data_IF_916141964866
#
_entry.id   IF_916141964866
#
_cell.length_a   1.000
_cell.length_b   1.000
_cell.length_c   1.000
_cell.angle_alpha   90.00
_cell.angle_beta   90.00
_cell.angle_gamma   90.00
#
_symmetry.space_group_name_H-M   'P 1'
#
loop_
_entity.id
_entity.type
_entity.pdbx_description
1 polymer ?
#
# COMPACT_ATOMS: atom_id res chain seq x y z
N UNK A 1 -18.29 -8.91 12.04
CA UNK A 1 -16.84 -8.25 11.23
C UNK A 1 -17.58 -8.59 9.61
N UNK A 2 -17.11 -7.25 9.18
CA UNK A 2 -17.67 -6.92 7.65
C UNK A 2 -17.09 -7.42 6.38
N UNK A 3 -16.75 -9.09 6.44
CA UNK A 3 -16.22 -9.63 5.55
C UNK A 3 -16.67 -8.85 4.30
N UNK A 4 -17.80 -8.08 3.71
CA UNK A 4 -18.18 -7.79 2.29
C UNK A 4 -17.07 -7.05 1.69
N UNK A 5 -17.25 -5.89 3.00
CA UNK A 5 -17.10 -5.00 2.86
C UNK A 5 -15.54 -5.01 2.60
N UNK A 6 -14.65 -5.88 2.92
CA UNK A 6 -13.10 -6.33 2.87
C UNK A 6 -12.84 -7.10 1.20
N UNK A 7 -14.18 -7.52 1.18
CA UNK A 7 -14.01 -8.35 -0.19
C UNK A 7 -13.92 -7.14 -1.57
N UNK A 8 -15.11 -6.11 -0.81
CA UNK A 8 -14.94 -5.21 -2.30
C UNK A 8 -13.92 -4.46 -2.12
N UNK A 9 -13.79 -4.28 -0.91
CA UNK A 9 -12.21 -2.90 -1.16
C UNK A 9 -10.66 -3.69 -2.08
N UNK A 10 -10.59 -5.57 -1.91
CA UNK A 10 -9.78 -6.00 -1.91
C UNK A 10 -10.23 -5.92 -3.37
N UNK A 11 -11.33 -5.93 -4.42
CA UNK A 11 -11.60 -6.32 -5.29
C UNK A 11 -11.43 -5.14 -6.58
N UNK A 12 -11.77 -3.78 -5.81
CA UNK A 12 -11.76 -2.22 -6.03
C UNK A 12 -10.10 -2.22 -6.00
N UNK A 13 -9.58 -2.54 -4.93
CA UNK A 13 -7.68 -2.12 -5.01
C UNK A 13 -7.08 -2.21 -6.54
N UNK A 14 -7.78 -3.93 -7.10
CA UNK A 14 -7.45 -4.10 -8.51
C UNK A 14 -7.93 -3.53 -9.79
N UNK A 15 -9.38 -3.20 -9.40
CA UNK A 15 -10.25 -3.02 -10.67
C UNK A 15 -10.18 -0.99 -10.62
N UNK A 16 -10.06 -0.76 -9.41
CA UNK A 16 -10.53 1.34 -9.68
C UNK A 16 -10.27 1.06 -8.09
N UNK A 17 -8.18 1.69 -7.73
CA UNK A 17 -7.95 1.83 -6.49
C UNK A 17 -8.71 3.56 -5.91
N UNK A 18 -8.41 3.62 -6.90
CA UNK A 18 -9.30 5.44 -7.00
C UNK A 18 -10.69 5.50 -5.73
N UNK A 19 -11.64 4.80 -6.31
CA UNK A 19 -13.18 4.62 -5.29
C UNK A 19 -12.66 3.80 -4.10
N UNK A 20 -11.73 3.30 -3.56
CA UNK A 20 -11.79 2.79 -2.40
C UNK A 20 -10.90 4.00 -1.57
N UNK A 21 -10.11 4.83 -2.03
CA UNK A 21 -9.81 5.74 -1.16
C UNK A 21 -10.61 6.97 -1.06
N UNK A 22 -11.51 7.14 -2.46
CA UNK A 22 -12.81 7.57 -2.09
C UNK A 22 -13.84 7.48 -1.05
N UNK A 23 -14.18 6.19 -0.66
CA UNK A 23 -15.24 5.98 0.40
C UNK A 23 -14.20 6.03 1.52
N UNK A 24 -13.11 6.12 2.27
CA UNK A 24 -12.46 6.11 3.32
C UNK A 24 -12.03 7.51 3.89
N UNK A 25 -12.09 8.45 2.03
CA UNK A 25 -12.36 10.02 2.92
C UNK A 25 -13.64 10.54 3.31
N UNK A 26 -14.85 9.76 2.64
CA UNK A 26 -16.62 10.43 2.86
C UNK A 26 -16.20 9.47 4.20
N UNK A 27 -16.22 9.10 4.87
CA UNK A 27 -16.40 8.16 6.12
C UNK A 27 -15.29 8.99 7.16
N UNK A 28 -14.30 9.64 6.79
CA UNK A 28 -13.22 10.33 7.93
C UNK A 28 -13.64 11.89 7.76
N UNK A 29 -14.27 12.00 6.18
CA UNK A 29 -14.66 13.40 6.22
C UNK A 29 -15.74 14.11 7.61
N UNK A 30 -15.96 15.21 7.45
CA UNK A 30 -16.81 16.20 8.56
C UNK A 30 -17.95 15.87 7.59
N UNK A 31 -18.90 14.81 7.99
CA UNK A 31 -20.24 15.02 7.55
C UNK A 31 -20.75 16.70 7.95
N UNK A 32 -20.26 17.53 6.99
CA UNK A 32 -20.84 18.61 6.71
C UNK A 32 -22.43 18.67 7.36
N UNK A 33 -22.44 19.34 8.68
CA UNK A 33 -23.92 19.45 8.81
C UNK A 33 -24.38 20.80 7.96
N UNK A 34 -25.72 20.26 7.24
CA UNK A 34 -26.18 21.21 6.75
C UNK A 34 -26.93 21.82 7.74
N UNK A 35 -26.44 23.27 8.18
CA UNK A 35 -27.43 24.05 7.90
C UNK A 35 -28.76 24.33 9.04
N UNK A 36 -28.48 23.90 10.50
CA UNK A 36 -29.33 24.12 11.15
C UNK A 36 -28.55 24.17 12.65
N UNK A 37 -29.03 25.58 13.31
CA UNK A 37 -28.31 24.89 14.57
C UNK A 37 -29.24 23.93 15.58
N UNK A 38 -28.42 22.97 16.14
CA UNK A 38 -28.74 22.00 16.51
C UNK A 38 -29.71 22.08 17.80
N UNK A 39 -30.85 22.04 17.54
CA UNK A 39 -31.63 22.00 19.35
C UNK A 39 -31.11 21.60 20.62
N UNK A 40 -30.94 22.50 21.63
CA UNK A 40 -29.84 22.43 22.88
C UNK A 40 -30.02 21.17 23.74
N UNK A 41 -30.88 20.06 23.01
CA UNK A 41 -30.60 18.63 23.72
C UNK A 41 -30.16 17.65 22.78
N UNK A 42 -29.63 18.02 21.70
CA UNK A 42 -28.90 16.71 21.05
C UNK A 42 -27.32 17.11 21.66
N UNK A 43 -26.51 15.57 21.97
CA UNK A 43 -25.32 15.85 22.24
C UNK A 43 -24.95 15.72 20.95
N UNK A 44 -24.28 16.55 20.51
CA UNK A 44 -23.42 16.36 19.69
C UNK A 44 -22.18 15.50 19.52
N UNK A 45 -22.37 14.36 19.30
CA UNK A 45 -21.19 13.10 19.16
C UNK A 45 -20.45 13.62 18.15
N UNK A 46 -19.23 14.90 19.06
CA UNK A 46 -17.76 15.00 18.33
C UNK A 46 -17.19 13.94 17.78
N UNK A 47 -16.93 13.56 16.44
CA UNK A 47 -16.44 12.64 15.45
C UNK A 47 -15.11 12.59 16.18
N UNK A 48 -14.30 12.36 16.94
CA UNK A 48 -12.88 12.33 17.41
C UNK A 48 -12.20 11.82 15.78
N UNK A 49 -11.00 13.16 15.80
CA UNK A 49 -10.24 13.37 14.58
C UNK A 49 -8.85 12.33 14.53
N UNK A 50 -9.82 11.01 14.47
CA UNK A 50 -9.17 10.05 14.58
C UNK A 50 -9.12 9.09 12.60
N UNK A 51 -7.81 9.20 12.09
CA UNK A 51 -7.74 8.71 10.36
C UNK A 51 -7.80 7.16 10.38
N UNK A 52 -7.00 6.43 11.79
CA UNK A 52 -7.13 4.93 11.35
C UNK A 52 -8.78 4.12 11.91
N UNK A 53 -9.58 3.75 10.91
CA UNK A 53 -10.35 2.65 11.40
C UNK A 53 -9.88 1.46 11.91
N UNK A 54 -9.60 0.55 12.76
CA UNK A 54 -9.44 -0.67 12.87
C UNK A 54 -10.33 -1.05 12.44
N UNK A 55 -10.15 -2.03 10.55
CA UNK A 55 -10.41 -2.89 10.18
C UNK A 55 -9.91 -4.39 10.09
N UNK A 56 -9.85 -4.93 10.90
CA UNK A 56 -9.14 -6.36 11.27
C UNK A 56 -9.43 -7.57 10.16
N UNK A 57 -10.51 -6.98 9.68
CA UNK A 57 -10.91 -8.32 8.52
C UNK A 57 -10.37 -8.38 7.01
N UNK A 58 -9.79 -7.11 6.73
CA UNK A 58 -8.87 -6.91 5.03
C UNK A 58 -7.66 -7.81 5.41
N UNK A 59 -6.86 -7.24 7.08
CA UNK A 59 -5.89 -8.25 7.62
C UNK A 59 -5.91 -9.71 7.56
N UNK A 60 -7.23 -10.20 8.32
CA UNK A 60 -7.40 -11.64 8.44
C UNK A 60 -7.72 -12.05 6.94
N UNK A 61 -8.19 -11.84 6.74
CA UNK A 61 -9.05 -12.07 4.61
C UNK A 61 -7.80 -11.93 3.83
N UNK A 62 -6.68 -11.48 4.19
CA UNK A 62 -5.27 -11.54 3.32
C UNK A 62 -4.74 -12.54 3.89
N UNK A 63 -4.88 -12.58 5.05
CA UNK A 63 -3.75 -13.63 5.97
C UNK A 63 -4.04 -15.18 5.59
N UNK A 64 -5.74 -15.47 4.97
CA UNK A 64 -5.98 -16.51 4.97
C UNK A 64 -6.04 -16.87 2.94
N UNK A 65 -5.70 -15.70 2.31
CA UNK A 65 -5.26 -16.02 1.00
C UNK A 65 -3.59 -16.18 1.07
N UNK A 66 -2.74 -15.65 1.63
CA UNK A 66 -1.62 -15.68 2.00
C UNK A 66 -1.30 -17.65 2.54
N UNK A 67 -1.67 -18.32 3.62
CA UNK A 67 -1.87 -19.27 4.17
C UNK A 67 -2.57 -20.43 2.58
N UNK A 68 -3.51 -20.06 1.84
CA UNK A 68 -3.85 -20.77 1.12
C UNK A 68 -2.88 -20.57 -0.64
N UNK A 69 -1.91 -19.70 -0.06
CA UNK A 69 -0.73 -19.56 -1.22
C UNK A 69 0.60 -20.32 -0.75
N UNK A 70 0.88 -20.21 0.59
CA UNK A 70 2.09 -20.78 1.09
C UNK A 70 2.03 -22.74 0.92
N UNK A 71 0.83 -23.30 0.71
CA UNK A 71 0.24 -24.16 1.13
C UNK A 71 0.53 -24.90 -0.99
N UNK A 72 -0.15 -24.06 -1.60
CA UNK A 72 -0.03 -24.17 -3.21
C UNK A 72 1.59 -23.60 -3.67
N UNK A 73 2.42 -22.70 -3.25
CA UNK A 73 4.09 -22.71 -3.21
C UNK A 73 4.56 -23.97 -2.23
N UNK A 74 4.09 -24.49 -1.19
CA UNK A 74 4.85 -25.29 -0.66
C UNK A 74 4.47 -27.06 -0.81
N UNK A 75 3.67 -26.92 -1.54
CA UNK A 75 3.29 -28.42 -2.35
C UNK A 75 4.23 -28.55 -3.94
N UNK A 76 4.14 -27.52 -4.16
CA UNK A 76 5.07 -27.15 -5.92
C UNK A 76 6.33 -27.17 -5.89
N UNK A 77 6.83 -26.91 -4.82
CA UNK A 77 8.17 -26.57 -4.63
C UNK A 77 8.81 -27.42 -3.76
N UNK A 78 8.47 -27.43 -2.60
CA UNK A 78 9.19 -28.07 -0.98
C UNK A 78 8.09 -28.87 -0.40
N UNK A 79 7.65 -30.01 -0.98
CA UNK A 79 6.51 -30.89 -0.43
C UNK A 79 6.55 -31.80 0.93
N UNK A 80 7.99 -31.10 1.91
CA UNK A 80 7.74 -31.57 3.33
C UNK A 80 7.02 -31.10 4.30
N UNK A 81 6.25 -31.14 4.66
CA UNK A 81 4.93 -31.32 6.02
C UNK A 81 5.69 -30.13 7.22
N UNK A 82 6.85 -29.95 7.49
CA UNK A 82 7.61 -29.10 7.88
C UNK A 82 8.05 -27.57 7.46
N UNK A 83 8.13 -27.77 5.95
CA UNK A 83 8.53 -27.09 4.83
C UNK A 83 7.16 -26.06 4.85
N UNK A 84 6.71 -26.75 4.23
CA UNK A 84 4.76 -26.05 4.30
C UNK A 84 4.60 -25.02 5.16
N UNK A 85 4.50 -25.69 6.20
CA UNK A 85 4.38 -25.06 7.53
C UNK A 85 4.94 -23.74 8.32
N UNK A 86 6.50 -24.03 8.09
CA UNK A 86 7.46 -23.13 7.82
C UNK A 86 6.99 -21.63 7.07
N UNK A 87 6.85 -22.22 5.96
CA UNK A 87 6.42 -20.96 4.56
C UNK A 87 5.34 -20.84 5.06
N UNK A 88 4.38 -20.79 5.63
CA UNK A 88 2.96 -20.41 5.92
C UNK A 88 3.36 -19.39 6.98
N UNK A 89 4.08 -19.57 8.24
CA UNK A 89 4.86 -18.51 8.96
C UNK A 89 5.34 -17.73 8.52
N UNK A 90 6.56 -17.77 7.69
CA UNK A 90 7.02 -16.93 6.77
C UNK A 90 6.24 -15.99 5.88
N UNK A 91 5.42 -16.64 5.02
CA UNK A 91 4.56 -16.01 4.03
C UNK A 91 3.88 -14.46 4.98
N UNK A 92 3.18 -14.61 6.48
CA UNK A 92 1.86 -14.16 6.76
C UNK A 92 2.74 -13.59 8.21
N UNK A 93 3.39 -13.61 8.77
CA UNK A 93 4.13 -13.07 9.85
C UNK A 93 5.18 -12.45 9.16
N UNK A 94 6.15 -12.94 8.44
CA UNK A 94 7.45 -12.23 8.29
C UNK A 94 7.36 -11.38 6.74
N UNK A 95 6.88 -11.42 5.78
CA UNK A 95 6.74 -11.30 4.52
C UNK A 95 5.61 -10.54 4.35
N UNK A 96 4.60 -10.31 5.25
CA UNK A 96 3.31 -9.28 5.54
C UNK A 96 3.20 -8.66 6.50
N UNK A 97 2.79 -9.32 7.65
CA UNK A 97 2.71 -8.34 8.56
C UNK A 97 4.11 -7.98 9.23
N UNK A 98 5.29 -8.60 8.93
CA UNK A 98 6.87 -7.75 9.80
C UNK A 98 6.79 -6.66 8.21
N UNK A 99 6.63 -7.47 7.01
CA UNK A 99 7.03 -6.05 5.97
C UNK A 99 6.31 -4.76 6.40
N UNK A 100 4.85 -4.73 6.50
CA UNK A 100 3.88 -4.07 6.70
C UNK A 100 4.04 -2.92 7.87
N UNK A 101 4.71 -3.87 8.84
CA UNK A 101 5.20 -2.98 9.97
C UNK A 101 6.64 -2.43 10.21
N UNK A 102 7.00 -2.45 9.21
CA UNK A 102 8.55 -2.04 8.84
C UNK A 102 8.14 -0.89 8.12
N UNK A 103 7.40 -0.96 6.99
CA UNK A 103 7.33 0.04 6.22
C UNK A 103 5.97 1.49 6.60
N UNK A 104 5.43 0.63 7.49
CA UNK A 104 4.52 1.82 8.27
C UNK A 104 5.05 2.40 9.20
N UNK A 105 6.56 1.63 10.17
CA UNK A 105 7.10 2.54 10.55
C UNK A 105 7.85 3.35 10.40
N UNK A 106 8.60 3.34 9.19
CA UNK A 106 9.15 4.38 8.30
C UNK A 106 8.22 4.77 7.48
N UNK A 107 7.34 4.93 7.07
CA UNK A 107 6.12 6.10 6.91
C UNK A 107 5.67 6.97 8.18
N UNK A 108 5.11 6.62 9.37
CA UNK A 108 4.76 7.37 10.19
C UNK A 108 6.31 8.18 10.28
N UNK A 109 7.00 7.84 10.91
CA UNK A 109 8.28 9.24 10.94
C UNK A 109 8.90 9.66 9.63
N UNK A 110 9.11 9.49 8.57
CA UNK A 110 8.91 9.70 7.29
C UNK A 110 8.10 10.82 7.07
N UNK A 111 6.83 10.05 6.45
CA UNK A 111 5.83 10.81 5.82
C UNK A 111 4.97 12.67 6.69
N UNK A 112 4.95 12.35 7.64
CA UNK A 112 4.70 13.59 8.76
C UNK A 112 6.00 14.45 8.52
N UNK A 113 7.37 14.10 8.32
CA UNK A 113 8.63 14.95 8.48
C UNK A 113 8.80 15.46 7.36
N UNK A 114 7.99 14.77 5.71
CA UNK A 114 8.52 15.22 4.69
C UNK A 114 7.37 16.27 4.58
N UNK A 115 5.74 15.64 4.32
CA UNK A 115 5.08 16.05 3.73
C UNK A 115 3.79 16.89 4.89
N UNK A 116 4.00 16.99 6.30
CA UNK A 116 3.65 17.89 6.99
C UNK A 116 3.42 19.50 6.88
N UNK A 117 2.98 20.15 7.64
CA UNK A 117 2.58 21.74 7.59
C UNK A 117 4.19 22.09 7.51
N UNK A 118 4.95 21.85 7.99
CA UNK A 118 6.18 22.41 8.23
C UNK A 118 7.25 21.56 7.60
N UNK A 119 7.02 20.26 6.82
CA UNK A 119 7.96 19.76 6.59
C UNK A 119 8.77 20.05 5.08
N UNK A 120 9.59 19.18 4.78
CA UNK A 120 10.70 19.55 3.54
C UNK A 120 10.12 19.66 2.24
N UNK A 121 8.93 18.99 2.24
CA UNK A 121 7.98 19.02 1.00
C UNK A 121 7.55 20.34 0.48
N UNK A 122 6.88 21.29 1.75
CA UNK A 122 6.42 22.15 1.34
C UNK A 122 7.49 23.66 1.10
N UNK A 123 8.43 23.11 2.24
CA UNK A 123 9.57 24.29 1.18
C UNK A 123 10.41 24.32 -0.02
N UNK A 124 10.30 22.84 -0.91
CA UNK A 124 10.66 22.67 -1.84
C UNK A 124 9.78 23.28 -3.05
N UNK A 125 8.50 22.86 -2.79
CA UNK A 125 7.28 23.85 -2.97
C UNK A 125 6.90 25.48 -3.15
N UNK A 126 7.54 26.11 -1.93
CA UNK A 126 7.93 27.45 -1.96
C UNK A 126 8.98 27.64 -3.32
N UNK A 127 10.05 27.01 -3.87
CA UNK A 127 11.39 27.38 -4.49
C UNK A 127 10.40 27.33 -5.97
N UNK A 128 9.65 26.68 -6.60
CA UNK A 128 8.98 27.02 -7.47
C UNK A 128 7.78 27.39 -7.91
N UNK A 129 7.45 28.41 -7.18
CA UNK A 129 6.38 29.42 -7.66
C UNK A 129 5.25 28.54 -7.49
N UNK A 130 4.90 27.67 -7.65
CA UNK A 130 3.35 26.72 -7.64
C UNK A 130 2.63 27.60 -7.26
N UNK A 131 1.52 28.37 -7.32
CA UNK A 131 0.29 29.19 -6.75
C UNK A 131 -0.62 28.25 -6.40
N UNK A 132 -0.02 26.97 -6.82
CA UNK A 132 -1.29 25.83 -6.53
C UNK A 132 -2.06 25.77 -5.23
N UNK A 133 -2.69 26.47 -5.58
CA UNK A 133 -3.78 26.69 -3.90
C UNK A 133 -5.10 25.80 -4.54
N UNK A 134 -4.54 24.43 -4.28
CA UNK A 134 -6.31 23.15 -4.31
C UNK A 134 -5.66 22.71 -3.55
N UNK A 135 -7.15 23.02 -2.68
CA UNK A 135 -7.84 22.42 -1.54
C UNK A 135 -6.99 22.84 0.24
N UNK A 136 -7.57 24.15 -0.23
CA UNK A 136 -7.29 24.48 1.61
C UNK A 136 -8.87 25.36 1.46
N UNK A 137 -10.06 24.98 1.73
CA UNK A 137 -11.02 25.51 2.04
C UNK A 137 -12.43 24.82 2.36
N UNK A 138 -12.01 23.88 3.38
CA UNK A 138 -12.94 23.35 4.91
C UNK A 138 -12.10 23.83 5.92
N UNK A 139 -10.92 24.70 5.70
CA UNK A 139 -9.85 24.73 6.85
C UNK A 139 -10.07 26.08 7.91
N UNK A 140 -11.18 26.53 8.17
CA UNK A 140 -11.58 28.04 8.52
C UNK A 140 -12.25 28.04 9.56
N UNK A 141 -12.55 28.53 10.64
CA UNK A 141 -13.52 28.88 11.77
C UNK A 141 -13.82 28.20 12.58
N UNK A 142 -13.56 26.99 13.05
CA UNK A 142 -13.58 25.56 13.90
C UNK A 142 -12.32 25.13 14.67
N UNK A 143 -11.19 24.91 13.83
CA UNK A 143 -10.46 24.21 14.86
C UNK A 143 -9.88 24.60 15.86
N UNK A 144 -10.20 23.59 17.34
CA UNK A 144 -9.64 24.05 18.49
C UNK A 144 -8.02 24.33 18.02
N UNK A 145 -7.03 24.95 19.16
CA UNK A 145 -6.16 25.20 19.45
C UNK A 145 -5.66 24.17 20.11
N UNK A 146 -5.10 23.35 20.00
CA UNK A 146 -4.68 22.02 20.56
C UNK A 146 -4.60 20.58 19.95
N UNK A 147 -5.66 20.48 18.98
CA UNK A 147 -5.61 19.35 18.37
C UNK A 147 -3.99 19.48 17.25
N UNK A 148 -3.35 19.03 17.46
CA UNK A 148 -2.40 18.38 16.61
C UNK A 148 -3.08 17.42 15.46
N UNK A 149 -2.84 17.77 14.34
CA UNK A 149 -3.67 16.64 12.82
C UNK A 149 -2.14 15.74 13.14
N UNK A 150 -1.98 15.04 13.67
CA UNK A 150 -0.70 13.83 13.77
C UNK A 150 -1.05 12.59 12.91
N UNK A 151 -0.21 12.21 11.60
CA UNK A 151 0.06 11.07 11.30
C UNK A 151 -0.56 10.27 12.45
N UNK A 152 -1.31 9.33 11.99
CA UNK A 152 -1.44 8.00 13.26
C UNK A 152 -0.58 7.02 12.72
N UNK A 153 -0.29 6.03 13.66
CA UNK A 153 0.72 4.76 12.98
C UNK A 153 -0.42 3.46 12.38
N UNK A 154 -1.56 3.77 13.18
CA UNK A 154 -2.32 2.71 13.11
C UNK A 154 -2.77 2.94 11.27
N UNK A 155 -2.92 4.32 10.79
CA UNK A 155 -3.56 4.25 9.41
C UNK A 155 -1.94 4.06 8.47
N UNK A 156 -0.65 4.41 8.88
CA UNK A 156 0.05 3.54 8.35
C UNK A 156 0.25 2.69 7.92
N UNK A 157 -0.45 1.67 8.89
CA UNK A 157 -0.07 0.18 9.30
C UNK A 157 -1.13 -0.45 7.71
N UNK A 158 -2.57 0.57 8.13
CA UNK A 158 -3.54 0.06 7.27
C UNK A 158 -3.36 0.06 5.34
N UNK A 159 -2.28 1.68 5.05
CA UNK A 159 -2.11 1.45 4.19
C UNK A 159 -0.77 0.60 3.62
N UNK A 160 -0.08 0.46 4.49
CA UNK A 160 0.95 -0.52 4.13
C UNK A 160 0.12 -1.71 3.52
N UNK A 161 -0.88 -2.43 4.39
CA UNK A 161 -1.82 -3.59 4.15
C UNK A 161 -2.23 -3.80 2.81
N UNK A 162 -2.86 -2.69 2.70
CA UNK A 162 -4.17 -2.01 1.73
C UNK A 162 -3.03 -2.26 0.07
N UNK A 163 -1.46 -1.77 0.20
CA UNK A 163 -0.55 -1.47 -1.01
C UNK A 163 -0.12 -3.28 -1.01
N UNK A 164 0.29 -3.88 0.24
CA UNK A 164 0.78 -5.41 -0.18
C UNK A 164 -0.20 -5.85 -1.14
N UNK A 165 -1.48 -6.20 -0.71
CA UNK A 165 -2.42 -6.94 -1.56
C UNK A 165 -2.43 -7.18 -2.84
N UNK A 166 -2.45 -5.85 -4.25
CA UNK A 166 -1.59 -6.02 -5.33
C UNK A 166 -0.48 -6.62 -4.90
N UNK A 167 0.74 -6.59 -4.64
CA UNK A 167 1.94 -6.66 -4.74
C UNK A 167 2.00 -8.25 -4.63
N UNK A 168 1.31 -9.28 -3.99
CA UNK A 168 0.61 -10.36 -3.02
C UNK A 168 0.10 -11.05 -4.22
N UNK A 169 -0.54 -10.10 -5.29
CA UNK A 169 -1.41 -10.81 -6.41
C UNK A 169 -0.68 -10.98 -7.63
N UNK A 170 0.55 -10.18 -7.73
CA UNK A 170 1.68 -10.10 -9.09
C UNK A 170 2.61 -10.96 -8.42
N UNK A 171 3.15 -11.10 -7.21
CA UNK A 171 4.23 -11.43 -6.81
C UNK A 171 4.18 -13.12 -6.30
N UNK A 172 3.11 -13.66 -5.93
CA UNK A 172 2.52 -14.53 -5.55
C UNK A 172 2.01 -15.24 -5.85
N UNK A 173 0.91 -14.98 -6.83
CA UNK A 173 -0.19 -15.63 -7.34
C UNK A 173 0.04 -15.84 -8.89
N UNK A 174 0.51 -14.69 -9.40
CA UNK A 174 0.30 -14.39 -10.91
C UNK A 174 2.20 -14.71 -11.62
N UNK A 175 2.98 -14.47 -10.49
CA UNK A 175 3.81 -15.68 -10.76
C UNK A 175 4.36 -16.79 -10.41
N UNK A 176 3.11 -17.06 -9.69
CA UNK A 176 3.89 -18.65 -9.40
C UNK A 176 2.97 -19.86 -10.66
N UNK A 177 1.71 -18.65 -11.06
CA UNK A 177 1.00 -19.33 -12.36
C UNK A 177 2.34 -19.46 -13.90
N UNK A 178 2.91 -18.27 -13.88
CA UNK A 178 3.91 -17.62 -14.75
C UNK A 178 5.21 -18.42 -14.77
N UNK A 179 5.22 -19.13 -13.30
CA UNK A 179 7.10 -19.64 -13.30
C UNK A 179 6.93 -20.15 -14.25
N UNK A 180 6.35 -21.63 -14.45
CA UNK A 180 7.20 -22.43 -15.63
C UNK A 180 7.15 -21.65 -17.01
N UNK A 181 6.95 -20.49 -17.17
CA UNK A 181 7.29 -19.61 -18.67
C UNK A 181 8.09 -19.14 -18.61
N UNK A 182 8.10 -18.66 -17.07
CA UNK A 182 9.63 -17.24 -16.40
C UNK A 182 10.80 -18.06 -16.37
N UNK A 183 11.04 -19.46 -16.11
CA UNK A 183 12.21 -20.34 -15.98
C UNK A 183 12.53 -21.45 -17.53
N UNK A 184 11.85 -21.60 -18.38
CA UNK A 184 11.57 -22.46 -19.62
C UNK A 184 13.29 -21.87 -20.41
N UNK A 185 13.69 -20.86 -20.29
CA UNK A 185 14.71 -20.81 -21.13
C UNK A 185 15.42 -19.72 -20.49
N UNK A 186 17.13 -20.24 -19.93
CA UNK A 186 18.21 -18.70 -19.56
C UNK A 186 18.49 -17.78 -20.65
N UNK A 187 17.97 -17.45 -21.63
CA UNK A 187 18.58 -16.62 -22.55
C UNK A 187 16.80 -15.99 -23.35
N UNK A 188 16.14 -16.14 -22.77
CA UNK A 188 14.80 -15.85 -23.50
C UNK A 188 14.62 -14.48 -23.42
N UNK A 189 14.59 -13.29 -24.21
CA UNK A 189 14.25 -12.26 -23.62
C UNK A 189 12.70 -11.98 -23.57
N UNK A 190 11.73 -12.68 -24.03
CA UNK A 190 10.24 -12.91 -23.30
C UNK A 190 10.43 -12.98 -22.07
N UNK A 191 11.29 -13.79 -21.46
CA UNK A 191 11.33 -14.50 -20.35
C UNK A 191 11.67 -13.40 -19.15
N UNK A 192 12.84 -12.81 -19.56
CA UNK A 192 13.38 -11.62 -18.65
C UNK A 192 12.14 -10.32 -19.21
N UNK A 193 11.68 -9.88 -20.15
CA UNK A 193 10.41 -9.19 -20.09
C UNK A 193 9.31 -9.41 -19.45
N UNK A 194 8.69 -10.47 -19.43
CA UNK A 194 7.59 -10.66 -18.79
C UNK A 194 7.76 -10.79 -17.08
N UNK A 195 9.18 -11.28 -16.80
CA UNK A 195 9.11 -11.71 -15.10
C UNK A 195 9.71 -9.72 -14.51
N UNK A 196 10.42 -9.10 -15.51
CA UNK A 196 10.86 -7.95 -15.14
C UNK A 196 9.50 -7.27 -14.84
N UNK A 197 8.99 -6.82 -15.75
CA UNK A 197 7.40 -6.08 -16.07
C UNK A 197 6.53 -6.65 -14.64
N UNK A 198 6.65 -7.67 -14.78
CA UNK A 198 5.93 -8.21 -13.51
C UNK A 198 6.37 -7.77 -12.24
N UNK A 199 7.75 -7.68 -11.84
CA UNK A 199 8.11 -7.08 -10.23
C UNK A 199 7.61 -5.51 -10.80
N UNK A 200 7.92 -5.00 -11.38
CA UNK A 200 7.84 -3.59 -12.02
C UNK A 200 5.75 -3.02 -11.89
N UNK A 201 5.02 -4.08 -12.25
CA UNK A 201 3.62 -3.79 -12.10
C UNK A 201 3.59 -4.01 -10.72
N UNK A 202 4.41 -4.32 -9.94
CA UNK A 202 3.77 -5.07 -8.59
C UNK A 202 4.51 -3.94 -7.79
N UNK A 203 5.65 -2.96 -7.93
CA UNK A 203 6.15 -1.73 -7.56
C UNK A 203 5.57 -0.49 -7.87
N UNK A 204 4.80 -0.64 -8.84
CA UNK A 204 4.12 0.50 -9.41
C UNK A 204 2.45 0.52 -8.05
N UNK A 205 1.89 -0.48 -8.66
CA UNK A 205 0.44 -0.45 -8.03
C UNK A 205 0.93 -0.63 -6.23
N UNK A 206 2.44 -1.23 -5.50
CA UNK A 206 2.36 -0.99 -4.38
C UNK A 206 2.87 0.61 -4.03
N UNK A 207 3.47 1.32 -4.98
CA UNK A 207 3.45 2.77 -4.30
C UNK A 207 2.54 3.71 -4.85
N UNK A 208 1.62 3.31 -5.71
CA UNK A 208 0.61 4.15 -5.79
C UNK A 208 -0.68 4.12 -5.18
N UNK A 209 -0.87 2.74 -4.37
CA UNK A 209 -1.60 2.55 -3.60
C UNK A 209 -1.25 3.47 -2.20
N UNK A 210 0.04 2.88 -1.72
CA UNK A 210 0.39 4.20 -0.91
C UNK A 210 0.66 5.60 -1.07
N UNK A 211 0.67 5.90 -1.79
CA UNK A 211 0.40 7.23 -2.71
C UNK A 211 -1.16 8.23 -2.40
N UNK A 212 -2.24 6.69 -2.80
CA UNK A 212 -3.36 7.17 -2.52
C UNK A 212 -4.07 6.81 -1.28
N UNK A 213 -3.42 6.21 -0.19
CA UNK A 213 -3.60 6.34 1.11
C UNK A 213 -3.23 7.74 1.66
N UNK A 214 -1.95 7.91 1.60
CA UNK A 214 -1.63 9.64 2.40
C UNK A 214 -2.18 10.78 1.43
N UNK A 215 -2.75 10.23 -0.04
CA UNK A 215 -3.27 11.71 -0.36
C UNK A 215 -4.39 11.56 -0.01
N UNK A 216 -5.21 10.84 1.28
CA UNK A 216 -6.37 10.90 1.20
C UNK A 216 -6.48 12.40 2.43
N UNK A 217 -4.97 12.29 3.41
CA UNK A 217 -5.11 13.06 4.53
C UNK A 217 -5.27 14.69 4.14
N UNK A 218 -5.77 15.39 4.93
CA UNK A 218 -5.93 17.02 4.01
C UNK A 218 -4.99 17.51 4.65
N UNK A 219 -3.88 17.09 5.84
CA UNK A 219 -2.96 17.85 6.09
C UNK A 219 -1.38 17.67 5.68
N UNK A 220 -1.91 16.76 4.40
CA UNK A 220 -0.42 16.24 4.11
C UNK A 220 -0.31 17.20 2.72
N UNK A 221 0.26 17.76 2.42
CA UNK A 221 0.88 18.85 1.11
C UNK A 221 2.24 17.94 0.19
N UNK A 222 1.68 18.03 -0.78
CA UNK A 222 2.70 17.53 -2.11
C UNK A 222 2.74 16.07 -2.13
N UNK A 223 1.87 15.22 -1.75
CA UNK A 223 2.09 13.90 -1.63
C UNK A 223 2.36 12.85 -3.07
N UNK A 224 2.45 14.19 -4.26
CA UNK A 224 2.82 13.76 -5.35
C UNK A 224 3.83 12.78 -5.74
N UNK A 225 5.13 13.69 -4.84
CA UNK A 225 6.40 13.19 -4.89
C UNK A 225 6.73 11.48 -4.68
N UNK A 226 5.37 11.00 -3.47
CA UNK A 226 5.23 9.66 -3.64
C UNK A 226 5.44 8.65 -4.88
N UNK A 227 5.26 9.50 -5.54
CA UNK A 227 4.90 9.01 -7.13
C UNK A 227 6.52 8.93 -7.57
N UNK A 228 6.95 9.31 -7.12
CA UNK A 228 8.81 9.28 -7.81
C UNK A 228 9.11 8.26 -7.64
N UNK A 229 9.19 7.08 -6.96
CA UNK A 229 9.78 5.58 -7.14
C UNK A 229 9.02 4.99 -8.32
N UNK A 230 8.36 5.25 -8.67
CA UNK A 230 7.99 5.07 -9.81
C UNK A 230 8.96 5.23 -11.23
N UNK A 231 9.36 6.31 -11.30
CA UNK A 231 10.12 6.40 -12.60
C UNK A 231 11.49 6.27 -12.24
N UNK A 232 11.76 5.70 -10.87
CA UNK A 232 13.17 4.88 -10.38
C UNK A 232 12.87 3.86 -11.41
N UNK A 233 11.85 3.04 -10.63
CA UNK A 233 11.54 1.25 -11.00
C UNK A 233 11.44 1.54 -12.64
N UNK A 234 11.05 2.49 -13.19
CA UNK A 234 10.74 2.49 -14.45
C UNK A 234 12.52 2.41 -15.27
N UNK A 235 13.07 3.37 -14.43
CA UNK A 235 14.16 3.69 -14.71
C UNK A 235 15.32 1.81 -14.99
N UNK A 236 15.27 1.69 -13.63
CA UNK A 236 15.57 0.44 -13.33
C UNK A 236 15.25 -0.82 -14.35
N UNK A 237 13.93 -0.93 -14.32
CA UNK A 237 13.63 -1.86 -15.52
C UNK A 237 14.34 -1.78 -16.89
N UNK A 238 13.93 -0.54 -17.31
CA UNK A 238 14.86 -0.22 -18.67
C UNK A 238 16.39 -0.76 -18.70
N UNK A 239 16.87 -0.55 -17.65
CA UNK A 239 17.94 -1.02 -17.54
C UNK A 239 18.36 -2.20 -17.78
N UNK A 240 17.34 -3.12 -16.93
CA UNK A 240 17.69 -4.25 -16.62
C UNK A 240 17.23 -5.01 -18.28
N UNK A 241 16.45 -4.54 -18.56
CA UNK A 241 16.08 -5.18 -19.92
C UNK A 241 17.24 -5.09 -21.23
N UNK A 242 17.85 -3.95 -21.11
CA UNK A 242 19.13 -3.84 -22.17
C UNK A 242 20.56 -4.93 -21.39
N UNK A 243 20.38 -5.02 -20.22
CA UNK A 243 21.80 -5.44 -19.88
C UNK A 243 21.40 -6.63 -19.61
N UNK A 244 20.11 -7.43 -20.01
CA UNK A 244 19.43 -8.85 -19.98
C UNK A 244 19.51 -9.08 -18.66
N UNK A 245 19.35 -9.27 -17.74
CA UNK A 245 19.04 -8.86 -16.19
C UNK A 245 17.98 -9.47 -15.98
N UNK A 246 17.43 -10.91 -15.87
CA UNK A 246 15.88 -10.81 -15.76
C UNK A 246 16.05 -11.70 -13.86
N UNK A 247 15.37 -10.76 -13.48
CA UNK A 247 14.83 -11.02 -11.56
C UNK A 247 14.59 -12.24 -11.12
N UNK A 248 13.46 -12.64 -12.34
CA UNK A 248 12.99 -14.00 -11.72
C UNK A 248 14.09 -15.42 -11.91
N UNK A 249 14.50 -15.03 -13.50
CA UNK A 249 15.60 -15.68 -13.89
C UNK A 249 16.64 -15.99 -13.62
N UNK A 250 17.18 -15.15 -12.55
CA UNK A 250 18.18 -15.86 -11.79
C UNK A 250 17.82 -16.63 -10.47
N UNK A 251 16.57 -17.17 -10.20
CA UNK A 251 16.27 -17.64 -8.84
C UNK A 251 16.75 -16.78 -7.72
N UNK A 252 16.71 -15.14 -7.62
CA UNK A 252 17.55 -14.63 -6.33
C UNK A 252 15.85 -14.17 -5.69
N UNK A 253 14.79 -13.98 -6.46
CA UNK A 253 13.19 -13.64 -6.61
C UNK A 253 12.62 -14.81 -5.85
N UNK A 254 13.03 -15.96 -6.14
CA UNK A 254 12.39 -17.50 -5.72
C UNK A 254 12.62 -17.86 -4.44
N UNK A 255 14.42 -17.76 -4.43
CA UNK A 255 15.19 -17.68 -3.60
C UNK A 255 14.48 -17.42 -2.14
N UNK A 256 14.60 -15.91 -2.24
CA UNK A 256 14.04 -14.70 -1.49
C UNK A 256 12.46 -15.30 -0.79
N UNK A 257 11.93 -16.14 -1.82
CA UNK A 257 10.48 -16.20 -1.29
C UNK A 257 10.59 -17.59 -0.37
N UNK A 258 11.73 -17.86 -0.30
CA UNK A 258 11.97 -19.58 0.81
C UNK A 258 12.96 -19.38 1.54
N UNK A 259 12.92 -17.86 2.24
CA UNK A 259 13.69 -16.97 3.21
C UNK A 259 14.03 -18.22 4.27
N UNK A 260 15.13 -19.34 4.76
CA UNK A 260 15.43 -19.71 5.80
C UNK A 260 14.68 -21.12 5.67
N UNK A 261 13.52 -21.90 4.39
CA UNK A 261 13.27 -22.94 4.36
C UNK A 261 14.04 -24.15 3.36
#
# INVERSE_FOLDING_TARGET
MDFEMAIWEMTSLLIAPKKVFKSIYYHLGPRTMLTMPPPPDLETTETKNTWHRPDPSFTYLLSFFLLLTAFAWGLAYRPGFGAIIRLTFLFVFVHFIGSSLLVSTIGYFIIGRLFGPNGAAASLAGLRGSRGRRRGAAQGLFTQPGEKEQLEFGYCFDVSNRAFFPLYLHLYVVQFLLLPLLTRSPSDFLATFLGNSLYLSALIYYTYITFLGYNALPFLHNTELLLVPILIFAVMWLVSLIAGWGIVMQGHSVKGLFWGV
#
